data_IF_422662601222
#
_entry.id   IF_422662601222
#
_cell.length_a   1.000
_cell.length_b   1.000
_cell.length_c   1.000
_cell.angle_alpha   90.00
_cell.angle_beta   90.00
_cell.angle_gamma   90.00
#
_symmetry.space_group_name_H-M   'P 1'
#
loop_
_entity.id
_entity.type
_entity.pdbx_description
1 polymer ?
#
# COMPACT_ATOMS: atom_id res chain seq x y z
N UNK A 1 -8.27 -21.47 20.61
CA UNK A 1 -8.21 -20.26 20.87
C UNK A 1 -7.12 -19.53 20.89
N UNK A 2 -5.91 -19.63 21.12
CA UNK A 2 -4.44 -19.29 20.85
C UNK A 2 -3.82 -18.86 19.65
N UNK A 3 -4.36 -20.26 18.61
CA UNK A 3 -4.18 -19.77 17.23
C UNK A 3 -4.80 -18.58 16.61
N UNK A 4 -5.99 -18.53 17.26
CA UNK A 4 -6.84 -17.81 16.06
C UNK A 4 -6.47 -16.48 16.87
N UNK A 5 -5.84 -16.38 17.96
CA UNK A 5 -5.50 -15.06 18.12
C UNK A 5 -3.88 -14.26 17.60
N UNK A 6 -3.55 -15.23 17.83
CA UNK A 6 -1.99 -15.19 16.61
C UNK A 6 -2.48 -15.02 15.44
N UNK A 7 -3.43 -15.55 14.75
CA UNK A 7 -3.97 -14.63 13.37
C UNK A 7 -4.85 -13.71 13.32
N UNK A 8 -4.94 -13.20 13.94
CA UNK A 8 -5.91 -11.83 14.39
C UNK A 8 -4.66 -11.04 14.37
N UNK A 9 -3.38 -10.90 15.65
CA UNK A 9 -2.80 -10.15 15.63
C UNK A 9 -1.60 -10.04 14.14
N UNK A 10 -1.59 -10.98 13.83
CA UNK A 10 -0.46 -11.05 12.18
C UNK A 10 -1.18 -10.25 11.10
N UNK A 11 -2.90 -10.37 11.31
CA UNK A 11 -3.87 -9.89 10.00
C UNK A 11 -4.29 -8.53 10.56
N UNK A 12 -4.45 -8.02 11.78
CA UNK A 12 -5.08 -6.51 12.66
C UNK A 12 -3.72 -5.26 11.51
N UNK A 13 -2.58 -5.55 11.55
CA UNK A 13 -1.34 -4.42 11.04
C UNK A 13 -2.02 -4.19 9.70
N UNK A 14 -2.30 -5.69 8.61
CA UNK A 14 -2.85 -5.61 7.50
C UNK A 14 -3.39 -4.99 6.84
N UNK A 15 -4.80 -5.15 7.90
CA UNK A 15 -6.11 -4.96 7.77
C UNK A 15 -6.20 -3.03 7.81
N UNK A 16 -5.22 -2.85 8.95
CA UNK A 16 -5.36 -0.99 8.70
C UNK A 16 -4.31 -0.74 7.91
N UNK A 17 -3.37 -0.85 7.07
CA UNK A 17 -2.51 -0.26 6.40
C UNK A 17 -3.24 -0.15 4.91
N UNK A 18 -3.97 -1.58 5.00
CA UNK A 18 -4.68 -1.66 3.94
C UNK A 18 -6.18 -0.86 3.47
N UNK A 19 -7.00 -0.36 4.20
CA UNK A 19 -7.76 0.29 4.86
C UNK A 19 -7.15 1.86 4.52
N UNK A 20 -6.33 2.44 5.09
CA UNK A 20 -5.49 3.34 4.70
C UNK A 20 -5.01 4.01 3.52
N UNK A 21 -4.21 2.90 2.71
CA UNK A 21 -3.85 3.10 1.82
C UNK A 21 -5.24 2.93 0.36
N UNK A 22 -6.24 2.40 0.80
CA UNK A 22 -7.49 2.35 0.29
C UNK A 22 -8.19 3.60 -0.09
N UNK A 23 -8.59 3.86 1.02
CA UNK A 23 -9.10 5.50 1.76
C UNK A 23 -8.54 6.13 0.69
N UNK A 24 -6.81 6.57 0.97
CA UNK A 24 -6.28 7.38 0.13
C UNK A 24 -6.48 7.59 -1.36
N UNK A 25 -6.46 6.11 -1.75
CA UNK A 25 -6.41 6.09 -3.36
C UNK A 25 -7.73 6.44 -4.02
N UNK A 26 -8.66 6.17 -2.97
CA UNK A 26 -10.20 6.42 -3.59
C UNK A 26 -10.51 7.71 -3.32
N UNK A 27 -9.77 8.64 -2.28
CA UNK A 27 -9.95 10.15 -2.25
C UNK A 27 -9.62 10.80 -3.38
N UNK A 28 -7.90 10.30 -3.83
CA UNK A 28 -7.10 10.68 -5.04
C UNK A 28 -7.80 10.36 -6.60
N UNK A 29 -8.46 9.37 -6.90
CA UNK A 29 -9.33 9.04 -7.91
C UNK A 29 -10.24 10.08 -7.98
N UNK A 30 -11.44 10.05 -6.77
CA UNK A 30 -12.30 10.80 -6.33
C UNK A 30 -12.23 12.91 -6.35
N UNK A 31 -10.82 12.86 -6.58
CA UNK A 31 -10.12 14.33 -6.39
C UNK A 31 -10.19 14.67 -8.71
N UNK A 32 -9.15 13.52 -9.01
CA UNK A 32 -9.25 13.48 -10.09
C UNK A 32 -10.67 13.21 -11.06
N UNK A 33 -11.27 12.63 -10.52
CA UNK A 33 -12.79 12.61 -11.15
C UNK A 33 -13.37 14.35 -11.19
N UNK A 34 -13.22 15.01 -10.34
CA UNK A 34 -13.79 16.17 -9.63
C UNK A 34 -13.11 17.13 -10.42
N UNK A 35 -11.85 17.08 -10.69
CA UNK A 35 -10.75 17.60 -12.03
C UNK A 35 -11.21 17.46 -13.22
N UNK A 36 -10.73 16.50 -13.97
CA UNK A 36 -11.46 16.39 -15.16
C UNK A 36 -12.82 16.22 -15.12
N UNK A 37 -13.63 17.19 -14.82
CA UNK A 37 -15.29 17.31 -14.87
C UNK A 37 -15.96 16.23 -15.21
N UNK A 38 -16.24 15.29 -13.84
CA UNK A 38 -16.74 14.18 -14.12
C UNK A 38 -16.72 13.11 -15.77
N UNK A 39 -15.57 13.13 -16.51
CA UNK A 39 -14.92 12.74 -17.11
C UNK A 39 -14.34 11.40 -17.33
N UNK A 40 -14.00 10.93 -15.87
CA UNK A 40 -13.24 9.72 -15.71
C UNK A 40 -14.64 9.25 -14.64
N UNK A 41 -14.99 7.61 -14.97
CA UNK A 41 -15.95 6.69 -14.77
C UNK A 41 -15.10 6.06 -13.69
N UNK A 42 -15.91 6.21 -11.79
CA UNK A 42 -15.52 5.84 -11.14
C UNK A 42 -16.69 4.54 -11.43
N UNK A 43 -16.33 3.40 -11.82
CA UNK A 43 -16.67 2.19 -11.70
C UNK A 43 -16.53 1.71 -10.50
N UNK A 44 -17.51 0.21 -10.53
CA UNK A 44 -16.90 -0.81 -9.36
C UNK A 44 -16.38 -1.55 -9.45
N UNK A 45 -15.99 -1.69 -10.83
CA UNK A 45 -14.67 -2.38 -11.46
C UNK A 45 -13.35 -1.65 -10.57
N UNK A 46 -13.44 -0.24 -10.98
CA UNK A 46 -12.48 0.63 -10.49
C UNK A 46 -12.19 0.24 -9.11
N UNK A 47 -13.50 0.44 -8.29
CA UNK A 47 -12.81 0.35 -6.61
C UNK A 47 -12.37 -1.26 -5.97
N UNK A 48 -12.93 -2.30 -6.86
CA UNK A 48 -12.24 -3.28 -6.58
C UNK A 48 -11.23 -3.60 -6.82
N UNK A 49 -10.60 -3.12 -8.20
CA UNK A 49 -9.28 -3.08 -8.31
C UNK A 49 -8.52 -2.54 -7.29
N UNK A 50 -8.84 -1.18 -6.60
CA UNK A 50 -8.71 -0.43 -5.96
C UNK A 50 -7.85 -0.97 -4.56
N UNK A 51 -8.98 -1.68 -4.07
CA UNK A 51 -9.06 -2.55 -3.03
C UNK A 51 -8.22 -3.82 -3.24
N UNK A 52 -8.10 -4.75 -4.31
CA UNK A 52 -7.07 -5.78 -4.31
C UNK A 52 -6.12 -5.36 -4.78
N UNK A 53 -5.98 -3.75 -5.22
CA UNK A 53 -4.32 -3.52 -5.36
C UNK A 53 -3.59 -3.17 -3.73
N UNK A 54 -4.59 -2.41 -2.97
CA UNK A 54 -4.54 -2.36 -1.58
C UNK A 54 -3.98 -3.66 -0.47
N UNK A 55 -5.11 -4.55 -0.78
CA UNK A 55 -4.64 -5.87 -0.44
C UNK A 55 -3.04 -6.55 -0.39
N UNK A 56 -3.11 -6.59 -1.94
CA UNK A 56 -1.51 -7.02 -2.24
C UNK A 56 -0.37 -6.28 -1.94
N UNK A 57 -0.52 -5.36 -2.73
CA UNK A 57 0.51 -4.32 -2.22
C UNK A 57 1.23 -4.68 -0.38
N UNK A 58 0.44 -4.61 0.28
CA UNK A 58 1.03 -4.53 1.74
C UNK A 58 0.82 -5.70 2.45
N UNK A 59 0.15 -7.17 1.65
CA UNK A 59 0.64 -8.16 1.73
C UNK A 59 2.41 -8.46 0.72
N UNK A 60 2.32 -7.51 -0.25
CA UNK A 60 4.34 -7.85 -0.52
C UNK A 60 4.76 -6.77 0.26
N UNK A 61 4.68 -5.79 0.97
CA UNK A 61 5.21 -5.08 2.07
C UNK A 61 5.99 -6.18 2.86
N UNK A 62 4.56 -6.75 3.51
CA UNK A 62 4.99 -7.79 4.81
C UNK A 62 5.88 -8.92 4.12
N UNK A 63 5.53 -9.35 2.71
CA UNK A 63 6.86 -10.13 2.41
C UNK A 63 7.93 -9.76 2.45
N UNK A 64 8.25 -9.00 1.72
CA UNK A 64 9.68 -8.14 1.00
C UNK A 64 10.23 -7.32 2.23
N UNK A 65 9.73 -6.75 2.96
CA UNK A 65 10.18 -5.83 3.87
C UNK A 65 10.40 -6.48 5.33
N UNK A 66 9.17 -7.05 6.10
CA UNK A 66 8.74 -7.34 7.48
C UNK A 66 9.85 -8.69 7.28
N UNK A 67 9.45 -9.85 6.79
CA UNK A 67 10.07 -10.95 6.77
C UNK A 67 11.57 -11.51 7.20
N UNK A 68 12.12 -11.46 8.23
CA UNK A 68 13.23 -11.79 8.38
C UNK A 68 13.99 -13.18 8.07
N UNK A 69 14.11 -12.98 6.56
CA UNK A 69 15.08 -14.42 6.25
C UNK A 69 16.52 -14.15 6.10
N UNK A 70 17.34 -15.24 6.64
CA UNK A 70 18.94 -15.27 6.64
C UNK A 70 19.30 -14.91 5.22
N UNK A 71 20.27 -14.26 5.51
CA UNK A 71 20.74 -13.83 3.96
C UNK A 71 19.79 -12.78 3.25
N UNK A 72 19.21 -11.74 3.80
CA UNK A 72 17.97 -10.87 3.33
C UNK A 72 19.10 -9.63 2.93
N UNK A 73 18.53 -9.56 1.33
CA UNK A 73 19.46 -8.57 0.51
C UNK A 73 19.50 -7.07 0.86
N UNK A 74 20.08 -6.24 0.78
CA UNK A 74 20.43 -4.82 1.52
C UNK A 74 18.61 -3.65 1.08
N UNK A 75 18.49 -3.18 2.45
CA UNK A 75 17.19 -2.52 2.03
C UNK A 75 16.41 -2.04 1.20
N UNK A 76 17.78 -1.41 0.21
CA UNK A 76 17.18 -0.35 -0.69
C UNK A 76 16.73 -1.11 -1.99
N UNK A 77 17.30 -2.63 -1.56
CA UNK A 77 16.95 -3.53 -2.56
C UNK A 77 15.99 -3.95 -2.17
N UNK A 78 15.49 -4.30 -1.55
CA UNK A 78 14.26 -5.12 -0.99
C UNK A 78 12.81 -3.84 -1.19
N UNK A 79 13.19 -2.55 -1.05
CA UNK A 79 12.36 -1.50 -1.30
C UNK A 79 12.15 -1.44 -2.70
N UNK A 80 12.81 -1.64 -3.80
CA UNK A 80 12.88 -1.45 -5.31
C UNK A 80 11.84 -2.70 -5.28
N UNK A 81 12.28 -3.72 -4.86
CA UNK A 81 11.51 -4.84 -5.56
C UNK A 81 10.03 -5.15 -4.21
N UNK A 82 9.96 -4.30 -3.80
CA UNK A 82 8.38 -3.91 -3.27
C UNK A 82 7.61 -2.79 -4.16
N UNK A 83 8.28 -2.30 -4.95
CA UNK A 83 8.04 -0.63 -5.43
C UNK A 83 7.07 -1.38 -6.75
N UNK A 84 8.10 -2.22 -7.50
CA UNK A 84 8.18 -2.72 -8.91
C UNK A 84 7.25 -3.90 -8.68
N UNK A 85 7.07 -4.95 -7.48
CA UNK A 85 5.81 -5.72 -7.33
C UNK A 85 4.77 -4.90 -7.37
N UNK A 86 4.44 -4.21 -6.24
CA UNK A 86 3.76 -3.32 -6.15
C UNK A 86 2.78 -2.63 -7.76
N UNK A 87 3.86 -2.14 -8.18
CA UNK A 87 3.20 -1.84 -9.64
C UNK A 87 3.02 -2.55 -10.85
N UNK A 88 3.83 -3.72 -10.26
CA UNK A 88 3.10 -4.95 -11.44
C UNK A 88 1.74 -5.30 -11.20
N UNK A 89 1.46 -5.99 -9.29
CA UNK A 89 0.09 -5.99 -9.09
C UNK A 89 -1.07 -5.10 -9.22
N UNK A 90 -0.35 -3.72 -9.69
CA UNK A 90 -1.99 -2.94 -9.47
C UNK A 90 -1.68 -2.73 -11.17
N UNK A 91 -1.17 -3.09 -11.92
CA UNK A 91 -1.37 -3.17 -12.94
C UNK A 91 -2.07 -4.30 -13.68
N UNK A 92 -1.99 -5.18 -13.01
CA UNK A 92 -2.88 -6.64 -12.81
C UNK A 92 -3.96 -6.41 -12.84
N UNK A 93 -4.24 -6.01 -11.40
CA UNK A 93 -5.33 -5.72 -10.96
C UNK A 93 -6.45 -4.92 -11.83
N UNK A 94 -5.98 -3.50 -12.09
CA UNK A 94 -6.29 -2.91 -13.20
C UNK A 94 -6.79 -3.61 -14.03
N UNK A 95 -6.14 -3.89 -14.80
CA UNK A 95 -6.14 -4.25 -16.00
C UNK A 95 -7.65 -5.71 -16.49
N UNK A 96 -7.48 -6.20 -15.12
CA UNK A 96 -8.73 -7.34 -14.81
C UNK A 96 -10.05 -6.98 -14.44
N UNK A 97 -9.88 -5.94 -13.50
CA UNK A 97 -11.32 -4.98 -13.29
C UNK A 97 -11.49 -3.68 -13.75
N UNK A 98 -11.06 -3.57 -15.00
CA UNK A 98 -11.15 -2.40 -15.77
C UNK A 98 -11.22 -2.68 -16.96
N UNK A 99 -10.38 -3.71 -17.43
CA UNK A 99 -10.34 -4.19 -19.12
C UNK A 99 -11.68 -4.96 -19.25
N UNK A 100 -12.73 -5.46 -18.50
CA UNK A 100 -13.81 -6.29 -18.78
C UNK A 100 -14.76 -5.72 -19.25
N UNK A 101 -14.49 -4.01 -18.88
CA UNK A 101 -15.62 -3.48 -19.58
C UNK A 101 -15.41 -2.46 -20.60
N UNK A 102 -14.52 -2.80 -21.25
CA UNK A 102 -14.64 -2.95 -22.99
C UNK A 102 -13.90 -1.23 -23.79
N UNK A 103 -13.61 -0.48 -22.65
CA UNK A 103 -13.10 1.23 -23.27
C UNK A 103 -11.68 1.20 -23.71
N UNK A 104 -11.45 1.23 -24.83
CA UNK A 104 -10.19 1.80 -25.48
C UNK A 104 -9.53 2.74 -24.99
N UNK A 105 -10.17 3.33 -24.59
CA UNK A 105 -10.13 4.72 -23.75
C UNK A 105 -9.25 4.80 -22.31
N UNK A 106 -9.76 3.32 -21.70
CA UNK A 106 -9.03 3.00 -20.55
C UNK A 106 -7.34 3.06 -20.33
N UNK A 107 -6.52 2.37 -21.32
CA UNK A 107 -5.20 2.37 -21.15
C UNK A 107 -4.41 3.74 -20.70
N UNK A 108 -5.14 5.00 -21.37
CA UNK A 108 -4.19 6.08 -20.96
C UNK A 108 -5.03 6.90 -19.36
N UNK A 109 -5.97 6.02 -18.99
CA UNK A 109 -6.21 6.21 -17.32
C UNK A 109 -5.74 5.56 -16.71
N UNK A 110 -5.16 4.40 -16.93
CA UNK A 110 -4.27 3.09 -16.21
C UNK A 110 -2.84 4.06 -15.62
N UNK A 111 -2.29 4.54 -16.39
CA UNK A 111 -1.11 5.07 -16.11
C UNK A 111 -1.20 6.22 -14.25
N UNK A 112 -2.33 7.09 -14.51
CA UNK A 112 -2.36 8.54 -13.63
C UNK A 112 -2.96 7.16 -12.40
N UNK A 113 -3.45 6.53 -12.43
CA UNK A 113 -4.19 5.78 -11.23
C UNK A 113 -2.84 4.97 -10.39
N UNK A 114 -2.29 4.28 -11.34
CA UNK A 114 -0.58 3.55 -11.20
C UNK A 114 0.17 4.22 -10.47
N UNK A 115 0.80 5.55 -10.77
CA UNK A 115 1.92 6.04 -10.07
C UNK A 115 1.13 6.70 -8.97
N UNK A 116 0.43 7.44 -8.33
CA UNK A 116 -0.32 8.00 -7.16
C UNK A 116 -0.69 6.75 -6.20
N UNK A 117 -0.99 5.80 -6.53
CA UNK A 117 -0.97 4.44 -5.94
C UNK A 117 0.26 3.74 -5.41
N UNK A 118 1.29 3.86 -6.41
CA UNK A 118 2.61 3.39 -5.98
C UNK A 118 3.42 4.65 -5.11
N UNK A 119 3.31 5.69 -5.75
CA UNK A 119 3.64 6.68 -4.51
C UNK A 119 3.24 6.58 -3.36
N UNK A 120 1.94 6.66 -2.86
CA UNK A 120 0.77 5.94 -1.71
C UNK A 120 1.88 5.25 -0.94
N UNK A 121 2.37 4.05 -1.65
CA UNK A 121 3.09 2.59 -0.94
C UNK A 121 4.25 3.23 -0.47
N UNK A 122 5.44 3.90 -1.13
CA UNK A 122 6.14 4.29 -0.87
C UNK A 122 6.30 5.54 0.34
N UNK A 123 5.23 6.37 0.25
CA UNK A 123 4.94 7.28 1.23
C UNK A 123 4.79 6.91 2.41
N UNK A 124 3.65 5.83 2.74
CA UNK A 124 3.78 5.17 3.78
C UNK A 124 4.82 3.88 4.61
N UNK A 125 5.47 3.49 3.64
CA UNK A 125 6.63 2.79 4.15
C UNK A 125 7.65 3.58 4.82
N UNK A 126 7.88 5.15 4.00
CA UNK A 126 8.92 5.84 4.66
C UNK A 126 7.73 6.80 6.19
N UNK A 127 7.33 6.64 6.20
CA UNK A 127 6.16 7.21 7.23
C UNK A 127 6.33 6.39 8.51
N UNK A 128 6.13 4.82 8.08
CA UNK A 128 6.30 3.92 9.17
C UNK A 128 7.61 3.89 9.47
N UNK A 129 8.88 4.06 8.60
CA UNK A 129 10.03 4.23 9.07
C UNK A 129 10.62 5.10 10.09
N UNK A 130 10.11 6.43 10.19
CA UNK A 130 10.19 7.50 10.52
C UNK A 130 9.38 7.65 12.01
N UNK A 131 8.18 7.05 11.92
CA UNK A 131 7.55 6.64 12.79
C UNK A 131 8.08 5.95 14.34
N UNK A 132 8.50 4.57 13.43
CA UNK A 132 9.42 3.94 14.30
C UNK A 132 10.88 4.14 14.89
N UNK A 133 11.11 5.25 14.20
CA UNK A 133 12.61 5.46 14.32
C UNK A 133 12.16 6.68 15.58
N UNK A 134 11.27 7.44 15.41
CA UNK A 134 10.94 8.37 16.63
C UNK A 134 10.52 7.82 17.71
N UNK A 135 9.84 6.80 18.06
CA UNK A 135 9.66 5.82 19.07
C UNK A 135 10.54 5.29 19.65
N UNK A 136 11.72 4.84 18.65
CA UNK A 136 12.91 4.30 19.37
C UNK A 136 14.00 5.51 20.06
N UNK A 137 13.60 6.85 20.25
CA UNK A 137 14.73 7.24 20.06
C UNK A 137 13.80 7.71 21.41
N UNK A 138 12.35 8.07 21.24
CA UNK A 138 11.61 8.48 22.72
C UNK A 138 12.04 7.83 23.95
N UNK A 139 11.77 6.15 23.54
CA UNK A 139 11.69 4.79 24.47
C UNK A 139 13.34 4.79 25.01
N UNK A 140 14.70 5.48 24.43
CA UNK A 140 15.92 5.57 24.73
C UNK A 140 15.82 6.95 25.43
N UNK A 141 15.06 7.95 25.66
CA UNK A 141 15.23 8.79 26.58
C UNK A 141 14.26 8.91 27.73
N UNK A 142 13.26 7.75 27.83
CA UNK A 142 12.89 7.50 28.85
C UNK A 142 13.30 6.83 29.72
N UNK A 143 14.24 5.52 28.78
CA UNK A 143 14.61 5.00 29.48
C UNK A 143 15.88 5.35 30.44
N UNK A 144 17.05 5.92 29.62
CA UNK A 144 17.93 7.32 30.46
C UNK A 144 17.28 8.31 31.75
N UNK A 145 16.01 8.67 31.45
CA UNK A 145 15.42 9.28 32.83
C UNK A 145 15.43 8.30 33.99
N UNK A 146 14.50 7.23 33.50
CA UNK A 146 14.66 6.00 34.60
C UNK A 146 15.68 5.12 35.47
N UNK A 147 17.01 5.54 34.70
CA UNK A 147 18.10 5.37 35.17
C UNK A 147 19.03 6.02 36.21
N UNK A 148 18.56 7.14 35.88
CA UNK A 148 19.02 8.66 36.81
C UNK A 148 18.23 8.83 38.36
#
# INVERSE_FOLDING_TARGET
MKYAVKLYRLFKPVYIYTSYLFTSLTILCLAANELSGRNFPVTAGLLWGLFAFSLGSIGLQKLFLELKFKGRPPYPVCLILYICSAALWGFVCLNLFYGTNGNRTAEAALIPVILPGVFCCAALEIFNRYRAHMYNTLLAQYKRRKRS
#
